data_IF_096935084087
#
_entry.id   IF_096935084087
#
_cell.length_a   1.000
_cell.length_b   1.000
_cell.length_c   1.000
_cell.angle_alpha   90.00
_cell.angle_beta   90.00
_cell.angle_gamma   90.00
#
_symmetry.space_group_name_H-M   'P 1'
#
loop_
_entity.id
_entity.type
_entity.pdbx_description
1 polymer ?
#
# COMPACT_ATOMS: atom_id res chain seq x y z
N UNK A 1 48.06 37.27 31.44
CA UNK A 1 46.06 37.04 31.03
C UNK A 1 46.34 36.46 29.31
N UNK A 2 45.95 35.91 28.82
CA UNK A 2 45.84 35.32 27.52
C UNK A 2 44.62 35.49 26.97
N UNK A 3 44.66 35.96 25.53
CA UNK A 3 43.53 35.86 24.81
C UNK A 3 43.37 35.83 23.61
N UNK A 4 43.47 34.01 23.20
CA UNK A 4 43.49 33.55 22.21
C UNK A 4 41.79 33.54 21.60
N UNK A 5 41.82 34.46 20.14
CA UNK A 5 40.92 34.61 19.52
C UNK A 5 41.00 33.07 18.83
N UNK A 6 39.69 31.90 19.06
CA UNK A 6 40.32 30.87 18.38
C UNK A 6 39.02 31.45 17.02
N UNK A 7 39.16 30.98 15.76
CA UNK A 7 38.66 30.78 14.68
C UNK A 7 37.64 29.95 14.49
N UNK A 8 36.01 30.20 14.32
CA UNK A 8 34.94 29.21 14.74
C UNK A 8 35.30 28.81 13.37
N UNK A 9 35.39 27.61 13.44
CA UNK A 9 35.29 26.73 12.22
C UNK A 9 33.78 25.88 12.53
N UNK A 10 33.16 26.29 12.11
CA UNK A 10 31.24 25.23 11.79
C UNK A 10 31.89 24.15 11.04
N UNK A 11 32.35 22.53 11.20
CA UNK A 11 32.22 21.48 10.45
C UNK A 11 30.79 20.99 10.14
N UNK A 12 30.66 21.03 8.76
CA UNK A 12 29.10 21.08 8.26
C UNK A 12 29.15 19.09 8.75
N UNK A 13 28.25 19.14 9.36
CA UNK A 13 28.08 17.18 9.47
C UNK A 13 27.63 16.78 7.61
N UNK A 14 28.05 15.13 7.72
CA UNK A 14 27.90 14.79 6.20
C UNK A 14 26.43 14.33 6.39
N UNK A 15 26.43 14.50 5.41
CA UNK A 15 24.84 14.48 4.86
C UNK A 15 25.05 13.52 4.20
N UNK A 16 24.51 12.38 4.99
CA UNK A 16 24.11 11.08 4.31
C UNK A 16 22.83 11.23 3.28
N UNK A 17 23.53 10.88 2.14
CA UNK A 17 22.75 10.91 0.69
C UNK A 17 22.31 9.26 0.80
N UNK A 18 21.05 9.29 1.35
CA UNK A 18 19.84 8.77 1.00
C UNK A 18 20.18 7.59 -0.20
N UNK A 19 20.66 5.75 -0.35
CA UNK A 19 21.05 5.55 -1.25
C UNK A 19 19.48 5.51 -1.74
N UNK A 20 19.38 5.69 -2.45
CA UNK A 20 18.29 4.93 -3.39
C UNK A 20 18.44 3.41 -3.47
N UNK A 21 17.89 2.87 -2.58
CA UNK A 21 17.70 1.65 -2.94
C UNK A 21 16.85 1.27 -4.42
N UNK A 22 17.82 0.61 -5.00
CA UNK A 22 16.73 0.09 -6.26
C UNK A 22 15.60 -0.66 -5.54
N UNK A 23 14.67 -0.55 -5.98
CA UNK A 23 12.92 -1.31 -6.03
C UNK A 23 13.49 -2.48 -6.22
N UNK A 24 14.18 -3.78 -4.88
CA UNK A 24 13.78 -4.64 -5.26
C UNK A 24 11.72 -5.03 -5.94
N UNK A 25 11.39 -5.61 -6.36
CA UNK A 25 9.99 -6.05 -7.08
C UNK A 25 9.67 -6.90 -5.27
N UNK A 26 9.14 -6.00 -4.80
CA UNK A 26 8.85 -5.98 -3.12
C UNK A 26 6.97 -6.45 -3.87
N UNK A 27 6.81 -7.78 -3.33
CA UNK A 27 6.10 -8.57 -4.06
C UNK A 27 4.75 -7.45 -3.01
N UNK A 28 3.27 -7.71 -3.51
CA UNK A 28 2.18 -6.87 -3.46
C UNK A 28 2.17 -6.77 -1.61
N UNK A 29 1.65 -5.48 -1.02
CA UNK A 29 1.67 -5.84 0.42
C UNK A 29 0.53 -6.51 0.96
N UNK A 30 -0.18 -7.44 0.34
CA UNK A 30 -1.11 -8.75 0.50
C UNK A 30 -0.79 -10.45 -0.32
N UNK A 31 0.16 -10.20 -0.93
CA UNK A 31 0.42 -11.14 -1.67
C UNK A 31 0.92 -12.32 -0.78
N UNK A 32 -0.07 -13.51 -0.86
CA UNK A 32 -0.60 -14.54 -0.59
C UNK A 32 -1.38 -14.60 0.92
N UNK A 33 -2.21 -13.67 0.47
CA UNK A 33 -3.69 -13.34 1.30
C UNK A 33 -4.86 -13.76 1.01
N UNK A 34 -5.59 -14.60 1.26
CA UNK A 34 -6.64 -15.22 1.08
C UNK A 34 -7.75 -14.31 1.66
N UNK A 35 -8.94 -13.64 0.92
CA UNK A 35 -10.12 -12.93 1.15
C UNK A 35 -11.45 -13.58 0.84
N UNK A 36 -12.39 -14.14 1.03
CA UNK A 36 -13.55 -14.40 1.29
C UNK A 36 -14.88 -13.09 1.20
N UNK A 37 -14.94 -12.78 0.17
CA UNK A 37 -16.18 -11.51 -0.37
C UNK A 37 -17.21 -12.09 -0.53
N UNK A 38 -18.03 -12.26 0.59
CA UNK A 38 -19.36 -12.13 0.89
C UNK A 38 -20.32 -10.98 1.07
N UNK A 39 -19.47 -9.95 0.59
CA UNK A 39 -20.05 -8.48 0.12
C UNK A 39 -21.69 -8.57 -0.65
N UNK A 40 -22.08 -7.50 -1.03
CA UNK A 40 -23.19 -7.12 -2.29
C UNK A 40 -23.06 -5.42 -2.66
N UNK A 41 -23.55 -5.25 -3.76
CA UNK A 41 -24.16 -3.88 -4.08
C UNK A 41 -22.18 -2.84 -3.91
N UNK A 42 -21.86 -2.20 -3.25
CA UNK A 42 -21.23 -1.31 -3.46
C UNK A 42 -19.39 -0.93 -2.34
N UNK A 43 -20.36 -0.68 -1.64
CA UNK A 43 -19.32 -1.09 -0.55
C UNK A 43 -18.09 -1.78 -0.05
N UNK A 44 -18.62 -2.85 -0.01
CA UNK A 44 -17.80 -4.36 0.04
C UNK A 44 -17.33 -4.62 -1.18
N UNK A 45 -17.81 -4.60 -2.10
CA UNK A 45 -17.07 -5.23 -2.86
C UNK A 45 -16.08 -4.06 -3.73
N UNK A 46 -16.10 -2.93 -3.57
CA UNK A 46 -15.05 -1.93 -3.51
C UNK A 46 -13.83 -2.06 -2.58
N UNK A 47 -14.44 -2.42 -1.69
CA UNK A 47 -12.78 -2.85 -0.49
C UNK A 47 -12.30 -3.66 -0.89
N UNK A 48 -13.27 -4.93 -1.31
CA UNK A 48 -12.91 -6.12 -1.78
C UNK A 48 -11.70 -5.85 -2.92
N UNK A 49 -11.98 -5.09 -3.83
CA UNK A 49 -11.54 -4.77 -5.13
C UNK A 49 -9.99 -4.09 -4.46
N UNK A 50 -9.80 -3.11 -3.54
CA UNK A 50 -8.68 -2.67 -3.28
C UNK A 50 -8.17 -3.73 -2.68
N UNK A 51 -8.55 -4.56 -1.67
CA UNK A 51 -8.01 -5.63 -1.08
C UNK A 51 -6.99 -6.20 -2.25
N UNK A 52 -7.50 -6.27 -3.28
CA UNK A 52 -7.17 -7.54 -4.75
C UNK A 52 -5.76 -6.74 -5.48
N UNK A 53 -6.39 -5.16 -5.48
CA UNK A 53 -4.95 -4.33 -5.81
C UNK A 53 -4.23 -4.32 -5.67
N UNK A 54 -3.81 -4.74 -4.27
CA UNK A 54 -3.17 -4.94 -2.82
C UNK A 54 -1.87 -6.30 -3.15
N UNK A 55 -2.85 -7.02 -4.29
CA UNK A 55 -2.30 -8.26 -4.50
C UNK A 55 -3.30 -9.91 -3.25
N UNK A 56 -4.21 -9.59 -2.93
CA UNK A 56 -4.90 -10.21 -1.75
C UNK A 56 -5.36 -11.55 -2.92
N UNK A 57 -5.46 -12.68 -3.06
CA UNK A 57 -6.74 -13.50 -3.67
C UNK A 57 -7.92 -12.98 -3.46
N UNK A 58 -8.78 -12.67 -3.83
CA UNK A 58 -10.43 -12.23 -3.54
C UNK A 58 -11.37 -13.21 -4.41
N UNK A 59 -12.16 -13.99 -3.48
CA UNK A 59 -12.83 -14.92 -3.60
C UNK A 59 -14.37 -14.53 -3.57
N UNK A 60 -14.75 -14.11 -4.85
CA UNK A 60 -15.56 -13.61 -4.12
C UNK A 60 -17.36 -15.16 -4.42
N UNK A 61 -17.89 -14.57 -3.17
CA UNK A 61 -19.26 -15.51 -3.27
C UNK A 61 -20.54 -15.26 -3.40
N UNK A 62 -21.57 -15.66 -4.33
CA UNK A 62 -22.47 -15.31 -4.43
C UNK A 62 -23.91 -15.85 -4.48
N UNK A 63 -24.76 -15.60 -4.29
CA UNK A 63 -26.37 -16.19 -4.01
C UNK A 63 -26.25 -17.30 -5.53
N UNK A 64 -26.73 -18.41 -5.68
CA UNK A 64 -26.49 -19.33 -6.78
C UNK A 64 -28.31 -18.79 -7.24
N UNK A 65 -28.02 -18.85 -8.62
CA UNK A 65 -29.28 -18.94 -9.88
C UNK A 65 -29.40 -16.85 -9.54
N UNK A 66 -29.06 -16.11 -8.38
CA UNK A 66 -28.91 -14.43 -8.66
C UNK A 66 -27.64 -13.77 -8.77
N UNK A 67 -26.87 -14.22 -8.68
CA UNK A 67 -25.31 -12.88 -8.20
C UNK A 67 -25.65 -12.28 -7.41
N UNK A 68 -24.83 -11.19 -7.27
CA UNK A 68 -24.61 -9.87 -6.74
C UNK A 68 -25.82 -9.15 -7.44
N UNK A 69 -26.44 -7.99 -6.53
CA UNK A 69 -27.39 -7.55 -7.35
C UNK A 69 -26.86 -6.54 -8.69
N UNK A 70 -25.67 -6.17 -8.26
CA UNK A 70 -24.97 -4.82 -9.43
C UNK A 70 -24.86 -5.85 -10.78
N UNK A 71 -25.49 -7.03 -11.06
CA UNK A 71 -24.86 -7.62 -12.72
C UNK A 71 -25.74 -7.16 -13.10
N UNK A 72 -27.28 -6.65 -12.72
CA UNK A 72 -28.34 -6.75 -13.91
C UNK A 72 -28.14 -5.08 -13.85
N UNK A 73 -27.22 -4.30 -13.01
CA UNK A 73 -27.30 -2.61 -13.37
C UNK A 73 -27.11 -2.13 -14.78
N UNK A 74 -27.42 -1.06 -15.28
CA UNK A 74 -26.98 -0.56 -16.36
C UNK A 74 -25.94 0.12 -16.29
N UNK A 75 -25.23 0.21 -17.44
CA UNK A 75 -23.59 1.52 -17.24
C UNK A 75 -24.02 3.01 -17.01
#
# INVERSE_FOLDING_TARGET
MAKTRARSGKAAAPTRRAKTAGRSAARPPLHGVRVIDLTRVLAGPFCAMSLGDMGAEVIKIEEPGKGDDTRGWPP
#
